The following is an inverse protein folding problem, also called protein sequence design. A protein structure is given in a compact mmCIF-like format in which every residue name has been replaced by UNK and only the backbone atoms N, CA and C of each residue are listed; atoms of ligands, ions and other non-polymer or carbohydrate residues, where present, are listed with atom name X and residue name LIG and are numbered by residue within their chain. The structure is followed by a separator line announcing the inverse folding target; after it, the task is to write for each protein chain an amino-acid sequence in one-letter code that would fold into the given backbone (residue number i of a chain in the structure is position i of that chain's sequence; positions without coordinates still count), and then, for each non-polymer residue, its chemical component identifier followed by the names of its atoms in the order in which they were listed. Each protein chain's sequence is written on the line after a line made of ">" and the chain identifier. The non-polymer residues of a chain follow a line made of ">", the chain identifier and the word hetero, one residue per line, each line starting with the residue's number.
data_IF_244670749889
#
_entry.id   IF_244670749889
#
_cell.length_a   1.000
_cell.length_b   1.000
_cell.length_c   1.000
_cell.angle_alpha   90.00
_cell.angle_beta   90.00
_cell.angle_gamma   90.00
#
_symmetry.space_group_name_H-M   'P 1'
#
loop_
_entity.id
_entity.type
_entity.pdbx_description
1 polymer ?
#
# COMPACT_ATOMS: atom_id res chain seq x y z
N UNK A 1 -13.34 -12.05 0.31
CA UNK A 1 -12.41 -12.26 -1.25
C UNK A 1 -11.39 -13.41 -0.26
N UNK A 2 -10.91 -14.00 -1.44
CA UNK A 2 -9.91 -15.59 -0.61
C UNK A 2 -8.72 -14.26 -1.79
N UNK A 3 -7.72 -14.00 -0.88
CA UNK A 3 -6.81 -13.58 -1.45
C UNK A 3 -5.74 -14.84 -1.77
N UNK A 4 -5.05 -14.45 -3.18
CA UNK A 4 -4.20 -15.50 -3.53
C UNK A 4 -3.04 -15.98 -2.18
N UNK A 5 -2.97 -17.48 -2.41
CA UNK A 5 -1.75 -18.17 -1.62
C UNK A 5 -0.54 -18.02 -1.86
N UNK A 6 0.15 -17.39 -2.39
CA UNK A 6 1.24 -16.72 -2.31
C UNK A 6 1.58 -15.40 -1.44
N UNK A 7 0.51 -14.87 -0.78
CA UNK A 7 0.41 -13.75 0.05
C UNK A 7 0.77 -14.88 1.63
N UNK A 8 0.61 -16.08 1.88
CA UNK A 8 0.62 -16.72 2.85
C UNK A 8 2.33 -17.39 3.22
N UNK A 9 3.17 -17.10 2.26
CA UNK A 9 4.83 -17.03 2.26
C UNK A 9 5.33 -16.05 3.60
N UNK A 10 6.40 -16.69 3.96
CA UNK A 10 6.82 -15.91 5.51
C UNK A 10 7.29 -14.53 4.71
N UNK A 11 7.75 -14.56 3.56
CA UNK A 11 8.23 -13.41 2.92
C UNK A 11 7.16 -12.33 2.60
N UNK A 12 6.24 -13.01 1.86
CA UNK A 12 5.46 -12.05 1.67
C UNK A 12 4.54 -11.71 3.12
N UNK A 13 4.49 -12.33 3.86
CA UNK A 13 3.52 -11.70 5.41
C UNK A 13 4.40 -10.27 5.72
N UNK A 14 5.90 -10.66 5.71
CA UNK A 14 6.68 -9.40 6.16
C UNK A 14 6.80 -8.14 5.39
N UNK A 15 6.41 -8.43 3.78
CA UNK A 15 6.57 -7.42 2.90
C UNK A 15 5.19 -6.71 3.18
N UNK A 16 4.01 -7.68 3.37
CA UNK A 16 2.90 -7.17 3.42
C UNK A 16 2.78 -6.58 5.03
N UNK A 17 3.57 -6.91 6.35
CA UNK A 17 3.78 -5.90 7.33
C UNK A 17 4.61 -4.73 7.01
N UNK A 18 5.32 -4.64 6.37
CA UNK A 18 5.99 -3.34 6.18
C UNK A 18 5.19 -2.43 5.10
N UNK A 19 4.77 -3.21 4.85
CA UNK A 19 3.80 -1.83 3.53
C UNK A 19 2.42 -1.50 4.26
N UNK A 20 1.96 -2.64 5.13
CA UNK A 20 0.91 -1.87 6.20
C UNK A 20 1.01 -1.08 6.98
N UNK A 21 2.40 -1.44 7.94
CA UNK A 21 2.53 -0.16 8.67
C UNK A 21 3.27 1.00 8.06
N UNK A 22 4.06 0.87 7.17
CA UNK A 22 3.86 2.16 6.18
C UNK A 22 3.11 2.97 6.25
N UNK A 23 1.78 2.35 5.61
CA UNK A 23 0.22 2.85 5.14
C UNK A 23 -0.03 3.21 6.13
N UNK A 24 -0.64 2.44 7.55
CA UNK A 24 -0.87 3.65 8.64
C UNK A 24 0.10 4.40 8.88
N UNK A 25 1.43 4.56 9.36
CA UNK A 25 2.30 5.74 9.28
C UNK A 25 2.27 6.90 8.85
N UNK A 26 1.79 6.70 7.09
CA UNK A 26 1.48 7.66 6.58
C UNK A 26 0.08 8.24 6.49
N UNK A 27 -1.32 7.57 7.23
CA UNK A 27 -2.58 7.79 7.36
C UNK A 27 -2.12 8.76 8.73
N UNK A 28 -1.17 8.50 9.76
CA UNK A 28 -0.59 9.30 10.63
C UNK A 28 -0.34 10.60 10.27
N UNK A 29 0.52 10.71 9.67
CA UNK A 29 1.17 12.02 8.92
C UNK A 29 -0.27 12.68 8.59
N UNK A 30 -1.14 12.58 7.60
CA UNK A 30 -1.99 12.65 7.30
C UNK A 30 -3.30 13.46 8.52
N UNK A 31 -3.13 12.72 9.23
CA UNK A 31 -4.00 12.87 10.75
C UNK A 31 -3.39 13.89 11.57
N UNK A 32 -2.09 14.12 11.75
CA UNK A 32 -1.42 15.12 11.91
C UNK A 32 -1.76 16.76 11.43
N UNK A 33 -1.48 16.33 9.43
CA UNK A 33 -2.05 17.79 8.89
C UNK A 33 -2.94 18.11 9.07
N UNK A 34 -4.22 17.25 9.29
CA UNK A 34 -5.46 17.62 9.36
C UNK A 34 -5.71 17.91 10.60
N UNK A 35 -5.28 17.62 11.60
CA UNK A 35 -5.45 18.07 13.40
C UNK A 35 -4.99 19.67 13.05
N UNK A 36 -3.87 19.90 12.83
CA UNK A 36 -3.06 21.28 12.64
C UNK A 36 -3.77 22.40 11.53
N UNK A 37 -4.21 21.90 10.94
CA UNK A 37 -5.54 22.68 10.07
C UNK A 37 -6.40 23.16 11.18
N UNK A 38 -7.54 22.37 11.47
CA UNK A 38 -8.41 22.47 11.93
C UNK A 38 -7.89 23.40 13.63
N UNK A 39 -6.45 23.12 13.92
CA UNK A 39 -6.18 23.76 15.34
C UNK A 39 -6.25 25.44 15.00
N UNK A 40 -5.66 25.95 13.38
CA UNK A 40 -5.59 27.06 12.86
C UNK A 40 -6.64 27.25 12.55
N UNK A 41 -7.84 26.85 11.87
CA UNK A 41 -9.31 27.36 11.50
C UNK A 41 -9.80 27.65 13.00
N UNK A 42 -9.95 26.83 14.17
CA UNK A 42 -10.32 26.71 15.08
C UNK A 42 -9.71 28.39 16.25
N UNK A 43 -8.86 28.52 16.08
CA UNK A 43 -8.14 30.06 16.54
C UNK A 43 -8.57 30.93 15.75
N UNK A 44 -8.25 31.00 14.28
CA UNK A 44 -8.87 32.34 13.71
C UNK A 44 -10.14 32.55 12.99
N UNK A 45 -10.69 31.34 12.99
CA UNK A 45 -12.06 31.55 12.39
C UNK A 45 -13.29 31.87 12.37
N UNK A 46 -14.10 31.62 13.91
CA UNK A 46 -15.56 31.61 14.12
C UNK A 46 -14.98 32.51 15.54
N UNK A 47 -16.28 33.50 15.56
CA UNK A 47 -17.12 34.48 17.02
C UNK A 47 -17.42 33.51 17.83
N UNK A 48 -17.64 32.61 17.46
CA UNK A 48 -18.79 31.67 18.88
C UNK A 48 -16.83 30.81 19.34
N UNK A 49 -16.74 31.02 20.68
CA UNK A 49 -16.16 30.64 21.65
C UNK A 49 -16.17 28.98 21.51
N UNK A 50 -17.58 28.67 21.73
CA UNK A 50 -17.74 27.06 21.82
C UNK A 50 -17.13 25.82 20.78
N UNK A 51 -17.51 26.62 19.85
CA UNK A 51 -17.05 25.92 18.46
C UNK A 51 -15.48 26.59 18.17
N UNK A 52 -14.64 27.06 18.44
CA UNK A 52 -13.20 27.39 18.53
C UNK A 52 -12.69 26.23 19.21
N UNK A 53 -13.12 26.34 20.91
CA UNK A 53 -12.81 25.40 21.37
C UNK A 53 -12.76 24.19 21.07
N UNK A 54 -13.84 23.46 20.66
CA UNK A 54 -14.27 22.18 20.23
C UNK A 54 -12.95 22.09 18.95
N UNK A 55 -13.07 22.99 18.04
CA UNK A 55 -11.70 22.74 17.05
C UNK A 55 -10.64 22.29 17.50
N UNK A 56 -9.98 23.17 17.97
CA UNK A 56 -8.90 23.70 18.84
C UNK A 56 -8.70 21.83 19.97
N UNK A 57 -9.65 21.75 20.67
CA UNK A 57 -9.35 20.17 21.16
C UNK A 57 -9.56 19.10 20.53
N UNK A 58 -10.13 19.09 19.45
CA UNK A 58 -10.67 17.90 18.89
C UNK A 58 -9.14 18.11 17.23
N UNK A 59 -8.85 19.18 17.75
CA UNK A 59 -7.31 19.02 16.01
C UNK A 59 -6.32 18.79 16.91
N UNK A 60 -6.00 18.81 18.50
CA UNK A 60 -5.33 18.81 19.22
C UNK A 60 -5.16 17.31 20.15
N UNK A 61 -6.15 16.40 19.88
CA UNK A 61 -7.19 15.27 19.95
C UNK A 61 -6.19 14.66 18.45
N UNK A 62 -6.15 14.82 17.39
CA UNK A 62 -5.97 14.35 16.47
C UNK A 62 -4.65 14.74 15.95
N UNK A 63 -3.58 15.39 16.47
CA UNK A 63 -2.50 15.62 16.71
C UNK A 63 -1.78 14.49 17.44
N UNK A 64 -2.65 14.01 18.50
CA UNK A 64 -1.51 13.10 19.48
C UNK A 64 -2.16 11.58 18.96
N UNK A 65 -3.35 11.30 18.63
CA UNK A 65 -3.87 10.24 17.83
C UNK A 65 -2.54 10.05 16.90
N UNK A 66 -2.32 10.90 16.01
CA UNK A 66 -1.27 10.94 14.45
C UNK A 66 0.15 10.56 15.10
N UNK A 67 0.81 10.98 15.71
CA UNK A 67 1.61 11.16 17.16
C UNK A 67 1.94 9.90 17.27
N UNK A 68 0.97 9.16 18.21
CA UNK A 68 0.59 7.99 18.46
C UNK A 68 0.57 6.83 17.32
N UNK A 69 -0.06 6.86 16.45
CA UNK A 69 0.02 5.96 15.29
C UNK A 69 1.12 5.95 14.76
N UNK A 70 2.10 7.01 14.41
CA UNK A 70 3.49 6.56 14.08
C UNK A 70 4.31 6.04 14.77
N UNK A 71 4.83 6.40 16.26
CA UNK A 71 5.15 5.70 17.50
C UNK A 71 4.59 4.31 17.56
N UNK A 72 2.99 3.71 17.01
CA UNK A 72 2.90 2.23 17.27
C UNK A 72 1.91 1.88 16.26
N UNK A 73 2.36 1.48 14.91
CA UNK A 73 1.63 1.86 14.24
C UNK A 73 1.19 0.29 13.86
N UNK A 74 -0.09 0.44 14.63
CA UNK A 74 -1.24 -0.94 14.44
C UNK A 74 -2.80 -0.76 14.54
N UNK A 75 -3.53 -1.64 14.45
CA UNK A 75 -4.75 -1.51 14.27
C UNK A 75 -5.95 -0.64 15.30
N UNK A 76 -5.43 -1.00 16.09
CA UNK A 76 -6.17 -0.17 17.11
C UNK A 76 -5.85 1.57 17.09
N UNK A 77 -4.91 1.72 17.28
CA UNK A 77 -4.18 2.58 16.43
C UNK A 77 -5.11 3.65 15.44
N UNK A 78 -5.11 2.62 14.55
CA UNK A 78 -5.93 3.21 13.00
C UNK A 78 -7.48 3.46 13.49
N UNK A 79 -7.77 2.74 14.13
CA UNK A 79 -9.31 2.58 14.53
C UNK A 79 -9.45 4.18 15.54
N UNK A 80 -8.84 3.81 16.60
CA UNK A 80 -8.84 5.39 17.44
C UNK A 80 -8.59 6.64 16.38
N UNK A 81 -7.55 6.64 15.48
CA UNK A 81 -7.60 7.71 14.49
C UNK A 81 -8.74 7.99 13.61
N UNK A 82 -9.27 6.65 13.03
CA UNK A 82 -10.75 7.15 12.32
C UNK A 82 -12.02 7.79 12.91
N UNK A 83 -11.68 7.10 14.30
CA UNK A 83 -13.36 7.79 14.76
C UNK A 83 -12.98 9.61 15.40
N UNK A 84 -11.18 9.71 15.97
CA UNK A 84 -11.68 11.28 16.03
C UNK A 84 -11.29 11.75 14.74
N UNK A 85 -10.89 11.57 13.40
CA UNK A 85 -10.93 12.21 12.42
C UNK A 85 -12.48 12.38 11.86
N UNK A 86 -13.36 11.18 12.45
CA UNK A 86 -14.91 11.34 12.06
C UNK A 86 -15.70 12.83 12.83
N UNK A 87 -15.17 12.44 14.30
CA UNK A 87 -15.47 13.25 15.20
C UNK A 87 -15.52 15.15 14.73
N UNK A 88 -13.90 15.35 14.40
CA UNK A 88 -13.32 16.36 14.25
C UNK A 88 -14.01 16.92 12.89
N UNK A 89 -14.61 15.91 11.49
CA UNK A 89 -15.21 16.11 10.50
C UNK A 89 -16.64 16.58 11.02
N UNK A 90 -17.39 15.86 11.63
CA UNK A 90 -18.76 15.91 12.03
C UNK A 90 -18.84 17.49 12.86
N UNK A 91 -17.81 17.80 13.50
CA UNK A 91 -17.56 18.83 14.07
C UNK A 91 -17.32 19.79 13.02
N UNK A 92 -16.74 20.05 12.19
CA UNK A 92 -16.69 21.22 11.13
C UNK A 92 -17.94 21.02 10.26
N UNK A 93 -18.44 20.10 10.27
CA UNK A 93 -20.18 20.21 9.19
C UNK A 93 -20.90 21.02 10.16
N UNK A 94 -21.01 20.46 11.68
CA UNK A 94 -21.71 21.34 12.16
C UNK A 94 -21.48 22.79 12.39
N UNK A 95 -20.01 23.18 12.60
CA UNK A 95 -19.52 24.43 12.88
C UNK A 95 -20.02 25.41 11.47
N UNK A 96 -19.79 24.56 10.67
CA UNK A 96 -19.93 25.16 8.66
C UNK A 96 -22.02 25.69 8.81
N UNK A 97 -22.39 24.22 8.83
CA UNK A 97 -24.00 24.81 9.59
C UNK A 97 -24.80 26.14 10.07
N UNK A 98 -24.07 26.10 11.72
CA UNK A 98 -24.38 26.84 12.56
C UNK A 98 -23.79 28.30 11.97
N UNK A 99 -22.67 28.23 10.91
CA UNK A 99 -22.38 29.89 10.57
C UNK A 99 -22.81 30.63 9.58
N UNK A 100 -23.55 29.30 8.33
CA UNK A 100 -24.28 30.37 8.05
C UNK A 100 -26.00 29.74 7.90
N UNK A 101 -26.30 30.07 8.89
CA UNK A 101 -27.60 30.02 9.11
C UNK A 101 -29.15 28.82 8.78
N UNK A 102 -27.84 27.45 8.28
CA UNK A 102 -28.72 26.94 7.97
C UNK A 102 -28.17 26.08 6.56
N UNK A 103 -28.69 24.91 5.41
CA UNK A 103 -28.15 24.78 4.89
C UNK A 103 -28.12 25.22 3.69
N UNK A 104 -28.83 26.05 3.30
CA UNK A 104 -29.41 26.69 2.26
C UNK A 104 -27.80 27.96 1.58
N UNK A 105 -27.22 28.48 2.85
CA UNK A 105 -26.50 29.25 2.23
C UNK A 105 -24.63 28.81 2.00
N UNK A 106 -24.76 27.53 2.55
CA UNK A 106 -23.45 26.54 3.11
C UNK A 106 -22.99 26.58 1.40
N UNK A 107 -21.56 26.62 1.23
CA UNK A 107 -20.37 26.42 0.01
C UNK A 107 -20.50 24.85 0.13
N UNK A 108 -21.42 24.31 -0.76
CA UNK A 108 -21.00 22.67 -0.91
C UNK A 108 -19.31 22.10 -1.16
N UNK A 109 -18.50 23.07 -1.38
CA UNK A 109 -17.47 22.34 -1.85
C UNK A 109 -16.38 22.33 -0.10
N UNK A 110 -17.14 23.56 0.71
CA UNK A 110 -16.36 23.88 1.48
C UNK A 110 -16.78 22.78 2.87
N UNK A 111 -18.24 22.17 3.13
CA UNK A 111 -19.13 20.89 3.32
C UNK A 111 -18.27 19.71 3.10
N UNK A 112 -17.71 19.40 1.76
CA UNK A 112 -17.59 18.44 1.44
C UNK A 112 -16.00 18.36 1.89
N UNK A 113 -15.18 18.87 2.12
CA UNK A 113 -13.78 19.08 2.73
C UNK A 113 -13.76 17.23 3.52
N UNK A 114 -14.94 17.93 4.66
CA UNK A 114 -14.86 16.76 5.73
C UNK A 114 -15.74 15.61 5.64
N UNK A 115 -16.30 15.76 4.63
CA UNK A 115 -16.50 14.22 4.48
C UNK A 115 -15.51 13.96 3.75
N UNK A 116 -15.24 14.31 2.67
CA UNK A 116 -14.08 13.66 1.69
C UNK A 116 -12.74 13.12 2.60
N UNK A 117 -12.44 13.65 3.61
CA UNK A 117 -11.78 13.14 4.77
C UNK A 117 -12.22 12.43 5.75
N UNK A 118 -13.23 12.04 5.93
CA UNK A 118 -13.59 11.12 6.61
C UNK A 118 -13.77 9.59 5.95
N UNK A 119 -14.58 10.16 4.79
CA UNK A 119 -14.44 8.83 3.63
C UNK A 119 -13.01 8.50 3.88
N UNK A 120 -11.97 8.88 3.61
CA UNK A 120 -10.59 8.25 3.12
C UNK A 120 -9.95 8.15 4.43
N UNK A 121 -10.52 7.97 5.96
CA UNK A 121 -10.26 7.67 6.94
C UNK A 121 -10.75 5.94 7.45
N UNK A 122 -12.32 6.31 7.03
CA UNK A 122 -13.10 5.08 6.74
C UNK A 122 -12.21 4.01 5.66
N UNK A 123 -11.99 4.32 4.47
CA UNK A 123 -11.67 3.26 3.30
C UNK A 123 -10.26 2.85 3.96
N UNK A 124 -9.36 3.78 4.62
CA UNK A 124 -7.92 3.16 5.13
C UNK A 124 -8.26 2.06 6.24
N UNK A 125 -8.98 2.15 7.45
CA UNK A 125 -9.11 1.48 8.38
C UNK A 125 -9.96 0.26 7.69
N UNK A 126 -10.72 0.04 6.80
CA UNK A 126 -11.48 -1.05 6.33
C UNK A 126 -11.03 -2.00 5.15
N UNK A 127 -9.61 -0.90 4.82
CA UNK A 127 -8.51 -1.83 4.20
C UNK A 127 -7.56 -2.67 4.93
N UNK A 128 -6.97 -2.00 6.16
CA UNK A 128 -6.17 -2.79 6.57
C UNK A 128 -6.61 -3.92 7.82
N UNK A 129 -8.24 -3.53 7.59
CA UNK A 129 -9.03 -4.66 8.13
C UNK A 129 -8.89 -6.19 7.74
N UNK A 130 -8.61 -5.73 6.88
CA UNK A 130 -8.52 -7.23 6.30
C UNK A 130 -7.67 -7.80 5.99
N UNK A 131 -6.54 -7.34 6.56
CA UNK A 131 -5.06 -7.80 7.16
C UNK A 131 -5.24 -8.78 8.34
N UNK A 132 -4.66 -9.84 8.38
CA UNK A 132 -4.21 -10.95 9.04
C UNK A 132 -3.43 -10.02 10.45
N UNK A 133 -4.28 -10.19 11.82
CA UNK A 133 -3.55 -9.62 12.88
C UNK A 133 -1.80 -9.58 13.53
N UNK A 134 -1.51 -10.84 12.92
CA UNK A 134 -0.49 -11.91 12.82
C UNK A 134 0.98 -11.25 11.73
N UNK A 135 0.20 -10.32 11.13
CA UNK A 135 1.12 -9.67 10.25
C UNK A 135 1.55 -8.70 11.22
N UNK A 136 0.83 -8.02 12.19
CA UNK A 136 0.87 -6.42 13.15
C UNK A 136 1.90 -7.52 14.12
N UNK A 137 1.91 -8.68 14.17
CA UNK A 137 3.05 -9.47 15.50
C UNK A 137 4.49 -9.33 14.62
N UNK A 138 4.57 -9.61 13.59
CA UNK A 138 6.43 -9.11 12.79
C UNK A 138 7.21 -8.56 13.71
N UNK A 139 8.46 -8.64 14.22
CA UNK A 139 8.69 -8.21 14.58
C UNK A 139 9.88 -7.45 13.70
N UNK A 140 10.51 -6.38 14.62
CA UNK A 140 10.73 -5.37 13.68
C UNK A 140 12.32 -5.44 13.16
N UNK A 141 13.06 -6.28 13.39
CA UNK A 141 14.14 -7.08 12.33
C UNK A 141 13.97 -6.88 10.82
N UNK A 142 13.20 -8.10 10.97
CA UNK A 142 12.64 -8.85 9.83
C UNK A 142 11.61 -7.44 8.83
N UNK A 143 11.33 -6.49 9.66
CA UNK A 143 10.88 -5.50 9.09
C UNK A 143 11.38 -4.43 8.16
N UNK A 144 12.97 -4.75 9.34
CA UNK A 144 13.82 -3.34 8.53
C UNK A 144 14.59 -4.62 7.46
N UNK A 145 14.67 -5.35 7.58
CA UNK A 145 15.52 -6.57 6.12
C UNK A 145 14.44 -6.44 5.01
N UNK A 146 12.99 -5.87 5.25
CA UNK A 146 12.04 -5.92 4.18
C UNK A 146 11.96 -5.01 3.41
N UNK A 147 12.70 -3.38 4.12
CA UNK A 147 12.63 -2.21 4.36
C UNK A 147 13.95 -2.12 2.99
N UNK A 148 14.99 -2.90 3.41
CA UNK A 148 16.11 -2.43 3.12
C UNK A 148 15.97 -2.86 1.50
N UNK A 149 15.41 -4.50 2.05
CA UNK A 149 15.07 -5.21 0.16
C UNK A 149 14.36 -4.52 -0.99
N UNK A 150 12.85 -3.87 -0.42
CA UNK A 150 12.38 -2.53 -0.95
C UNK A 150 13.19 -1.37 -1.43
N UNK A 151 14.11 -0.72 -0.71
CA UNK A 151 14.69 0.13 -1.24
C UNK A 151 15.96 0.34 -2.07
N UNK A 152 16.58 -1.06 -1.93
CA UNK A 152 17.48 -1.37 -2.77
C UNK A 152 16.96 -1.98 -4.68
N UNK A 153 15.70 -2.50 -4.36
CA UNK A 153 15.20 -2.74 -5.61
C UNK A 153 14.75 -1.55 -6.20
N UNK A 154 14.19 0.01 -5.68
CA UNK A 154 14.01 1.11 -5.61
C UNK A 154 15.16 1.95 -6.61
N UNK A 155 15.90 1.63 -5.58
CA UNK A 155 17.36 2.76 -6.38
C UNK A 155 17.78 1.89 -7.21
N UNK A 156 18.19 0.46 -7.47
CA UNK A 156 18.40 0.14 -9.17
C UNK A 156 18.31 1.10 -9.99
N UNK A 157 19.44 1.53 -10.50
CA UNK A 157 18.90 2.50 -11.76
C UNK A 157 18.50 1.82 -13.21
N UNK A 158 17.62 1.92 -14.07
CA UNK A 158 16.64 1.25 -14.75
C UNK A 158 17.44 1.42 -16.54
N UNK A 159 18.60 1.80 -16.31
CA UNK A 159 18.99 2.48 -17.56
C UNK A 159 19.89 1.01 -18.55
N UNK A 160 20.05 -0.40 -17.84
CA UNK A 160 20.39 -1.54 -19.04
C UNK A 160 20.29 -2.64 -18.59
N UNK A 161 19.33 -2.87 -17.17
CA UNK A 161 18.75 -4.11 -16.63
C UNK A 161 18.05 -4.88 -16.97
N UNK A 162 18.35 -5.87 -17.98
CA UNK A 162 17.31 -6.85 -19.04
C UNK A 162 16.06 -7.30 -17.84
N UNK A 163 16.51 -7.30 -16.49
CA UNK A 163 15.71 -7.88 -15.18
C UNK A 163 14.72 -6.61 -14.88
N UNK A 164 14.66 -6.05 -15.33
CA UNK A 164 13.70 -4.54 -14.70
C UNK A 164 12.22 -4.20 -15.57
N UNK A 165 10.84 -4.49 -15.04
CA UNK A 165 9.89 -4.21 -15.97
C UNK A 165 8.98 -3.29 -14.82
N UNK A 166 8.71 -2.14 -16.05
CA UNK A 166 7.60 -1.00 -15.21
C UNK A 166 6.45 -1.52 -15.61
N UNK A 167 4.96 -1.31 -14.82
CA UNK A 167 3.58 -0.89 -15.58
C UNK A 167 3.82 0.53 -16.00
N UNK A 168 2.79 0.19 -17.30
CA UNK A 168 2.47 1.42 -18.29
C UNK A 168 2.52 2.92 -17.14
N UNK A 169 1.39 2.91 -16.32
CA UNK A 169 1.07 3.98 -15.48
C UNK A 169 2.33 4.62 -14.75
N UNK A 170 3.41 3.48 -14.40
CA UNK A 170 4.18 3.89 -13.81
C UNK A 170 4.19 4.33 -11.95
N UNK A 171 3.01 2.76 -11.67
CA UNK A 171 2.71 2.34 -10.27
C UNK A 171 3.29 1.31 -9.74
N UNK A 172 3.65 0.61 -10.62
CA UNK A 172 4.46 -0.77 -9.96
C UNK A 172 5.52 -0.85 -11.04
N UNK A 173 6.80 -1.49 -10.34
CA UNK A 173 8.23 -1.32 -10.91
C UNK A 173 8.20 -3.47 -10.72
N UNK A 174 8.97 -4.35 -11.23
CA UNK A 174 9.18 -5.27 -11.01
C UNK A 174 10.35 -5.97 -11.63
N UNK A 175 11.40 -6.95 -10.60
CA UNK A 175 12.08 -7.02 -11.01
C UNK A 175 12.18 -8.94 -10.86
N UNK A 176 12.22 -9.29 -12.11
CA UNK A 176 12.70 -10.29 -12.97
C UNK A 176 13.66 -11.45 -12.50
N UNK A 177 13.79 -12.05 -11.64
CA UNK A 177 14.85 -12.98 -10.85
C UNK A 177 14.75 -14.09 -11.63
N UNK A 178 15.87 -15.07 -11.38
CA UNK A 178 15.66 -16.62 -11.44
C UNK A 178 14.74 -17.31 -10.87
N UNK A 179 13.45 -17.86 -11.19
CA UNK A 179 12.21 -18.60 -10.83
C UNK A 179 11.04 -17.83 -10.07
N UNK A 180 11.32 -15.94 -9.87
CA UNK A 180 10.72 -15.34 -9.01
C UNK A 180 10.58 -14.07 -9.87
N UNK A 181 9.36 -13.72 -9.62
CA UNK A 181 9.76 -11.67 -9.41
C UNK A 181 9.42 -10.78 -8.46
N UNK A 182 9.96 -9.44 -8.26
CA UNK A 182 9.57 -8.93 -7.65
C UNK A 182 9.10 -7.79 -7.63
N UNK A 183 7.82 -7.62 -7.06
CA UNK A 183 6.91 -6.39 -7.80
C UNK A 183 7.15 -5.43 -6.07
N UNK A 184 6.76 -4.26 -6.57
CA UNK A 184 7.24 -2.85 -5.54
C UNK A 184 6.20 -1.78 -6.58
N UNK A 185 5.19 -1.39 -5.50
CA UNK A 185 4.32 0.14 -6.18
C UNK A 185 5.30 1.12 -5.41
N UNK A 186 5.28 2.20 -6.27
CA UNK A 186 5.99 3.11 -6.29
C UNK A 186 5.89 3.81 -5.19
N UNK A 187 5.29 3.74 -4.43
CA UNK A 187 5.46 4.80 -2.84
C UNK A 187 5.06 3.43 -1.91
N UNK A 188 5.45 2.52 -1.69
CA UNK A 188 5.92 1.37 -1.39
C UNK A 188 4.63 0.95 -0.24
N UNK A 189 3.49 1.27 -0.74
CA UNK A 189 2.16 0.70 -0.10
C UNK A 189 1.82 -0.76 -0.44
N UNK A 190 2.73 -1.13 -1.44
CA UNK A 190 2.32 -2.63 -1.60
C UNK A 190 4.17 -2.96 -2.28
N UNK A 191 4.08 -4.61 -1.39
CA UNK A 191 4.99 -5.30 -2.25
C UNK A 191 5.03 -6.98 -2.09
N UNK A 192 5.27 -7.52 -3.27
CA UNK A 192 5.56 -8.89 -2.75
C UNK A 192 6.51 -9.65 -3.90
N UNK A 193 6.58 -10.93 -3.67
CA UNK A 193 7.21 -11.86 -4.36
C UNK A 193 6.14 -12.98 -4.83
N UNK A 194 6.45 -13.33 -6.07
CA UNK A 194 5.38 -14.25 -7.16
C UNK A 194 6.35 -15.05 -7.88
N UNK A 195 6.06 -16.52 -7.41
CA UNK A 195 7.31 -17.22 -8.51
C UNK A 195 6.74 -17.19 -10.09
N UNK A 196 7.53 -17.62 -10.92
CA UNK A 196 7.41 -17.61 -12.01
C UNK A 196 5.72 -18.39 -12.68
N UNK A 197 5.65 -19.34 -11.87
CA UNK A 197 4.16 -19.95 -12.10
C UNK A 197 2.96 -19.13 -12.00
N UNK A 198 3.19 -18.30 -10.33
CA UNK A 198 2.30 -17.66 -9.95
C UNK A 198 1.80 -16.30 -10.89
N UNK A 199 3.14 -16.30 -11.72
CA UNK A 199 3.25 -15.15 -12.71
C UNK A 199 2.58 -15.35 -13.86
N UNK A 200 2.89 -16.30 -14.34
CA UNK A 200 2.09 -17.38 -15.67
C UNK A 200 0.57 -17.55 -15.35
N UNK A 201 -0.04 -18.09 -14.09
CA UNK A 201 -1.35 -17.63 -13.55
C UNK A 201 -2.07 -16.69 -13.17
N UNK A 202 -1.49 -15.49 -13.10
CA UNK A 202 -2.06 -14.18 -12.93
C UNK A 202 -2.04 -13.33 -14.15
N UNK A 203 -1.53 -14.13 -15.67
CA UNK A 203 -2.15 -13.21 -16.57
C UNK A 203 -3.37 -13.64 -17.34
N UNK A 204 -3.92 -12.80 -17.34
CA UNK A 204 -5.42 -12.48 -17.88
C UNK A 204 -5.66 -12.54 -19.15
N UNK A 205 -4.28 -11.98 -19.87
CA UNK A 205 -4.60 -12.55 -21.89
C UNK A 205 -2.95 -13.11 -21.64
N UNK A 206 -2.38 -14.62 -21.96
CA UNK A 206 -1.70 -14.67 -22.51
C UNK A 206 -1.15 -14.32 -24.04
N UNK A 207 -1.91 -14.31 -25.00
CA UNK A 207 -1.52 -13.99 -26.38
C UNK A 207 -1.66 -12.62 -26.69
N UNK A 208 -2.39 -11.48 -25.78
CA UNK A 208 -2.06 -10.61 -25.85
C UNK A 208 -0.69 -9.96 -26.37
N UNK A 209 -0.44 -8.75 -27.03
CA UNK A 209 0.05 -7.91 -27.34
C UNK A 209 0.68 -7.11 -26.13
N UNK A 210 -0.11 -6.81 -24.74
CA UNK A 210 0.07 -6.22 -23.79
C UNK A 210 -0.55 -7.10 -23.03
N UNK A 211 0.69 -7.34 -21.68
CA UNK A 211 0.09 -8.00 -20.74
C UNK A 211 -0.64 -6.87 -19.90
N UNK A 212 -1.57 -8.11 -19.01
CA UNK A 212 -2.05 -7.76 -17.89
C UNK A 212 -2.04 -8.65 -16.85
N UNK A 213 -1.66 -8.15 -16.01
CA UNK A 213 -1.28 -9.13 -15.00
C UNK A 213 -2.90 -8.59 -13.92
N UNK A 214 -3.34 -9.98 -12.82
CA UNK A 214 -3.78 -9.14 -11.77
C UNK A 214 -3.90 -10.20 -10.36
N UNK A 215 -3.54 -9.73 -9.14
CA UNK A 215 -2.83 -10.55 -8.42
C UNK A 215 -4.40 -10.30 -7.12
N UNK A 216 -4.93 -11.16 -6.52
CA UNK A 216 -6.18 -11.14 -5.52
C UNK A 216 -5.09 -10.75 -4.32
N UNK A 217 -4.70 -9.59 -3.84
CA UNK A 217 -3.50 -9.18 -2.89
C UNK A 217 -4.69 -9.07 -1.76
N UNK A 218 -4.11 -9.24 -0.44
CA UNK A 218 -5.35 -9.01 1.08
C UNK A 218 -5.82 -7.67 1.39
N UNK A 219 -4.84 -6.58 0.62
CA UNK A 219 -5.39 -5.04 0.74
C UNK A 219 -6.26 -4.76 -0.45
N UNK A 220 -7.04 -5.49 -1.40
CA UNK A 220 -7.40 -5.32 -2.22
C UNK A 220 -6.75 -5.53 -3.82
N UNK A 221 -7.86 -5.54 -4.51
CA UNK A 221 -7.28 -6.42 -6.24
C UNK A 221 -5.93 -5.46 -6.91
N UNK A 222 -4.94 -6.12 -7.22
CA UNK A 222 -4.22 -5.71 -8.00
C UNK A 222 -4.07 -5.58 -9.58
N UNK A 223 -4.11 -4.77 -10.30
CA UNK A 223 -3.97 -5.13 -11.70
C UNK A 223 -2.79 -3.79 -12.44
N UNK A 224 -2.20 -4.92 -12.99
CA UNK A 224 -0.81 -4.13 -13.50
C UNK A 224 -0.81 -4.56 -15.07
N UNK A 225 -0.61 -3.34 -15.81
CA UNK A 225 -0.53 -2.92 -17.15
C UNK A 225 0.73 -2.77 -17.60
N UNK A 226 1.18 -3.72 -18.98
CA UNK A 226 2.63 -3.16 -19.20
C UNK A 226 2.59 -3.06 -20.59
N UNK A 227 3.30 -2.32 -21.19
CA UNK A 227 3.20 -2.05 -22.48
C UNK A 227 3.85 -3.12 -23.13
N UNK A 228 4.02 -3.29 -24.86
CA UNK A 228 4.33 -4.17 -26.02
C UNK A 228 6.30 -4.60 -25.34
N UNK A 229 6.90 -3.36 -25.15
CA UNK A 229 8.37 -3.63 -24.78
C UNK A 229 8.66 -4.16 -23.77
N UNK A 230 7.71 -4.06 -22.70
CA UNK A 230 7.66 -4.45 -20.99
C UNK A 230 6.98 -6.05 -21.45
N UNK A 231 6.11 -6.09 -21.78
CA UNK A 231 5.45 -7.38 -22.31
C UNK A 231 6.32 -8.50 -22.84
N UNK A 232 6.80 -7.92 -23.55
CA UNK A 232 8.31 -8.91 -24.17
C UNK A 232 8.96 -9.45 -23.47
N UNK A 233 9.46 -8.25 -22.56
CA UNK A 233 10.61 -8.88 -21.19
C UNK A 233 9.94 -9.93 -20.69
N UNK A 234 8.63 -9.53 -19.89
CA UNK A 234 7.57 -10.39 -18.92
C UNK A 234 7.98 -12.08 -20.15
N UNK A 235 7.49 -11.90 -21.28
CA UNK A 235 7.03 -13.69 -21.89
C UNK A 235 8.27 -14.58 -22.15
N UNK A 236 9.31 -13.36 -22.03
CA UNK A 236 10.55 -13.70 -22.56
C UNK A 236 11.30 -14.45 -21.21
N UNK A 237 11.34 -13.74 -19.99
CA UNK A 237 11.78 -14.37 -18.95
C UNK A 237 10.62 -15.46 -18.56
N UNK A 238 9.53 -15.64 -18.75
CA UNK A 238 8.65 -17.08 -18.21
C UNK A 238 8.94 -17.84 -19.02
N UNK A 239 9.46 -17.79 -20.27
CA UNK A 239 10.05 -18.78 -21.46
C UNK A 239 11.45 -18.95 -21.09
N UNK A 240 12.53 -18.69 -20.35
CA UNK A 240 13.34 -19.30 -19.66
C UNK A 240 13.72 -20.56 -18.94
N UNK A 241 12.44 -21.08 -19.14
CA UNK A 241 12.36 -22.80 -18.57
C UNK A 241 12.28 -24.00 -19.10
N UNK A 242 13.08 -24.28 -19.94
CA UNK A 242 13.69 -25.50 -20.26
C UNK A 242 15.08 -25.43 -20.72
N UNK A 243 15.92 -25.44 -19.78
CA UNK A 243 17.01 -25.81 -19.60
C UNK A 243 17.59 -26.19 -17.99
N UNK A 244 16.81 -27.28 -17.64
CA UNK A 244 16.94 -27.92 -16.35
C UNK A 244 18.13 -29.12 -17.33
N UNK A 245 19.51 -28.86 -16.94
CA UNK A 245 20.42 -29.72 -17.46
C UNK A 245 20.53 -31.21 -17.86
N UNK A 246 19.94 -31.43 -18.92
CA UNK A 246 19.88 -32.92 -19.35
C UNK A 246 21.34 -33.02 -20.08
N UNK A 247 22.29 -33.19 -18.92
CA UNK A 247 23.95 -33.79 -19.78
C UNK A 247 23.79 -35.70 -19.55
N UNK A 248 23.46 -36.05 -21.48
CA UNK A 248 23.99 -36.94 -21.63
C UNK A 248 25.38 -37.05 -21.87
N UNK A 249 26.08 -37.65 -21.10
CA UNK A 249 27.78 -37.81 -21.12
C UNK A 249 28.20 -39.08 -20.83
N UNK A 250 28.10 -40.30 -21.59
CA UNK A 250 28.43 -41.38 -21.23
C UNK A 250 29.62 -41.57 -21.28
N UNK A 251 30.23 -42.67 -20.47
CA UNK A 251 31.47 -43.65 -20.91
C UNK A 251 32.11 -44.41 -19.62
N UNK A 252 31.31 -45.76 -19.88
CA UNK A 252 32.43 -47.22 -20.23
C UNK A 252 33.40 -46.67 -18.99
N UNK A 253 33.58 -48.36 -18.31
CA UNK A 253 34.46 -49.02 -18.20
C UNK A 253 35.46 -49.03 -17.24
N UNK A 254 36.14 -50.24 -16.58
CA UNK A 254 35.52 -51.13 -16.47
C UNK A 254 36.29 -52.16 -14.31
N UNK A 255 35.91 -52.82 -14.26
CA UNK A 255 36.67 -53.75 -13.07
C UNK A 255 36.81 -53.75 -11.53
N UNK A 256 36.25 -54.32 -10.89
CA UNK A 256 36.54 -55.01 -9.53
C UNK A 256 37.77 -55.96 -9.68
N UNK A 257 38.25 -56.06 -8.88
CA UNK A 257 38.29 -57.08 -7.75
C UNK A 257 37.58 -56.50 -6.32
#
# INVERSE_FOLDING_TARGET
>A
MSHDPLFDSEQNRALLAFCARRQIRNNGIGGIAWGAINIIIGIGGTDAPAIRMGMAVLGAAMLLVGIWVLRRPTRRALFVEMVVSITLSAWLMRSEIDSHQGLDEMDLRVAALPLFVAIAFIGNYRGLQRVDGRVFSIDAQRIRKAEEICKAVMEEELEDDHSVVESTMRQCRAQLLDGRAFFIQRNLTRAFVATRDAVRAALASPDANRCKLVFNHPLGRLVYRFNSRQTGKIKAWLAQSCQVEDTPGASDLPGQP
#
